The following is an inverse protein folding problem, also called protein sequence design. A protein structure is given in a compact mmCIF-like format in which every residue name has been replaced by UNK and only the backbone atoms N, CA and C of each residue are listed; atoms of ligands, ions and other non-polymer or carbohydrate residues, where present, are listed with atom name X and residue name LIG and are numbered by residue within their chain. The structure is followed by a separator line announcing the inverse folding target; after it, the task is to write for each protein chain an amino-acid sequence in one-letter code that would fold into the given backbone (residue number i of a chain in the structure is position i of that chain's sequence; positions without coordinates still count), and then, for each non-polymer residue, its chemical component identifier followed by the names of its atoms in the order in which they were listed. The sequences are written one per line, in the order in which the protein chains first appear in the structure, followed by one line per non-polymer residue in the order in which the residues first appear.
data_IF_968427655915
#
_entry.id   IF_968427655915
#
_cell.length_a   1.000
_cell.length_b   1.000
_cell.length_c   1.000
_cell.angle_alpha   90.00
_cell.angle_beta   90.00
_cell.angle_gamma   90.00
#
_symmetry.space_group_name_H-M   'P 1'
#
loop_
_entity.id
_entity.type
_entity.pdbx_description
1 polymer ?
#
# COMPACT_ATOMS: atom_id res chain seq x y z
N UNK A 1 9.78 19.22 19.71
CA UNK A 1 8.25 18.13 19.16
C UNK A 1 7.75 18.26 18.00
N UNK A 2 7.73 16.82 17.39
CA UNK A 2 7.29 17.60 15.67
C UNK A 2 8.34 16.69 15.34
N UNK A 3 8.40 15.37 14.68
CA UNK A 3 9.35 14.24 14.01
C UNK A 3 8.73 15.11 12.31
N UNK A 4 9.49 15.70 11.84
CA UNK A 4 8.87 15.94 10.56
C UNK A 4 8.82 14.28 9.34
N UNK A 5 7.12 14.02 10.07
CA UNK A 5 7.05 13.17 9.51
C UNK A 5 6.65 12.80 7.77
N UNK A 6 6.78 13.81 7.06
CA UNK A 6 7.31 13.92 6.02
C UNK A 6 8.16 13.10 5.50
N UNK A 7 9.16 12.19 6.39
CA UNK A 7 9.92 11.63 5.79
C UNK A 7 9.87 10.13 6.26
N UNK A 8 8.67 9.70 6.97
CA UNK A 8 8.51 8.39 7.50
C UNK A 8 8.68 7.10 5.73
N UNK A 9 8.74 7.44 4.86
CA UNK A 9 8.95 6.65 4.22
C UNK A 9 10.01 7.33 2.97
N UNK A 10 10.99 6.67 3.07
CA UNK A 10 12.16 7.11 2.30
C UNK A 10 12.25 6.15 1.17
N UNK A 11 13.01 7.10 0.23
CA UNK A 11 13.12 6.59 -1.10
C UNK A 11 12.51 5.25 -1.86
N UNK A 12 12.83 4.43 -0.43
CA UNK A 12 12.75 2.88 -0.71
C UNK A 12 11.63 1.83 0.14
N UNK A 13 10.49 2.53 0.35
CA UNK A 13 9.60 1.78 0.49
C UNK A 13 9.18 0.42 -0.77
N UNK A 14 9.85 -0.53 -0.46
CA UNK A 14 9.80 -1.52 -1.59
C UNK A 14 8.81 -2.49 -0.84
N UNK A 15 7.92 -2.54 0.48
CA UNK A 15 7.36 -3.30 1.15
C UNK A 15 6.50 -2.54 1.93
N UNK A 16 5.11 -2.98 1.89
CA UNK A 16 3.80 -2.86 2.47
C UNK A 16 3.81 -3.67 4.04
N UNK A 17 3.69 -2.58 4.49
CA UNK A 17 3.65 -3.26 5.76
C UNK A 17 1.81 -2.68 6.51
N UNK A 18 1.95 -3.91 7.22
CA UNK A 18 0.32 -4.03 7.62
C UNK A 18 -0.36 -3.97 8.88
N UNK A 19 0.75 -3.94 9.66
CA UNK A 19 1.11 -4.30 11.40
C UNK A 19 0.62 -2.95 11.98
N UNK A 20 0.88 -1.48 11.26
CA UNK A 20 0.68 -0.13 12.03
C UNK A 20 -0.89 0.11 11.02
N UNK A 21 -2.14 0.74 11.71
CA UNK A 21 -2.75 1.20 10.90
C UNK A 21 -2.44 2.31 10.40
N UNK A 22 -1.61 3.09 10.70
CA UNK A 22 -1.22 4.81 10.06
C UNK A 22 -0.25 4.35 8.26
N UNK A 23 0.21 2.93 9.01
CA UNK A 23 1.42 2.49 7.41
C UNK A 23 -0.27 2.13 6.56
N UNK A 24 -0.82 1.38 7.12
CA UNK A 24 -2.29 0.63 5.89
C UNK A 24 -2.95 2.06 5.51
N UNK A 25 -3.19 2.93 6.22
CA UNK A 25 -3.50 3.96 5.63
C UNK A 25 -3.12 5.08 4.48
N UNK A 26 -1.36 5.10 4.74
CA UNK A 26 -0.49 5.99 4.12
C UNK A 26 -0.87 5.28 2.58
N UNK A 27 -0.05 3.73 2.73
CA UNK A 27 0.10 3.08 1.22
C UNK A 27 -1.57 2.78 0.84
N UNK A 28 -2.84 2.68 1.39
CA UNK A 28 -3.81 3.03 0.56
C UNK A 28 -4.22 4.29 -0.14
N UNK A 29 -3.56 5.38 0.55
CA UNK A 29 -3.72 6.85 -0.11
C UNK A 29 -2.67 6.46 -1.07
N UNK A 30 -1.12 6.23 -1.53
CA UNK A 30 -0.58 6.25 -2.18
C UNK A 30 -1.00 5.25 -3.57
N UNK A 31 -1.74 3.91 -2.94
CA UNK A 31 -2.34 3.34 -4.15
C UNK A 31 -3.73 3.45 -4.73
N UNK A 32 -4.22 4.37 -4.48
CA UNK A 32 -5.50 4.80 -4.48
C UNK A 32 -6.37 4.05 -4.10
N UNK A 33 -6.28 2.79 -2.91
CA UNK A 33 -7.24 2.06 -2.77
C UNK A 33 -7.95 2.26 -1.40
N UNK A 34 -9.36 0.99 -0.93
CA UNK A 34 -9.22 0.68 0.64
C UNK A 34 -8.17 -0.20 1.21
N UNK A 35 -8.75 0.40 2.00
CA UNK A 35 -7.56 -0.42 3.08
C UNK A 35 -7.82 -2.00 2.86
N UNK A 36 -9.33 -2.77 2.89
CA UNK A 36 -9.45 -3.81 2.64
C UNK A 36 -9.07 -4.39 1.43
N UNK A 37 -8.90 -3.96 0.04
CA UNK A 37 -8.05 -3.93 -1.23
C UNK A 37 -6.90 -3.91 -1.02
N UNK A 38 -6.02 -3.02 0.08
CA UNK A 38 -4.57 -3.17 0.28
C UNK A 38 -4.66 -4.67 0.76
N UNK A 39 -5.00 -4.94 1.98
CA UNK A 39 -4.89 -6.49 2.72
C UNK A 39 -5.40 -7.71 2.04
N UNK A 40 -6.12 -7.45 0.85
CA UNK A 40 -6.46 -8.65 -0.07
C UNK A 40 -5.49 -8.41 -0.86
N UNK A 41 -4.32 -7.71 -1.84
CA UNK A 41 -4.02 -7.74 -2.48
C UNK A 41 -2.37 -7.98 -1.95
N UNK A 42 -2.49 -7.63 -0.52
CA UNK A 42 -0.96 -7.69 0.54
C UNK A 42 -1.25 -9.66 0.37
N UNK A 43 -2.47 -10.16 0.73
CA UNK A 43 -2.44 -11.56 0.72
C UNK A 43 -2.51 -12.45 -0.16
N UNK A 44 -2.64 -11.78 -1.75
CA UNK A 44 -2.97 -12.76 -2.53
C UNK A 44 -1.41 -12.52 -3.64
N UNK A 45 -0.86 -11.39 -3.31
CA UNK A 45 0.47 -11.23 -4.30
C UNK A 45 1.81 -10.93 -3.26
N UNK A 46 1.85 -10.66 -1.85
CA UNK A 46 2.70 -11.17 -0.69
C UNK A 46 2.91 -9.00 -0.84
N UNK A 47 3.39 -8.83 0.32
CA UNK A 47 3.79 -7.44 1.11
C UNK A 47 4.73 -6.56 -0.14
N UNK A 48 4.76 -7.14 -1.09
CA UNK A 48 5.68 -6.00 -1.94
C UNK A 48 4.85 -5.26 -2.90
N UNK A 49 5.35 -3.91 -2.49
CA UNK A 49 4.36 -2.85 -3.13
C UNK A 49 4.12 -2.71 -4.70
N UNK A 50 5.72 -2.87 -5.45
CA UNK A 50 5.16 -3.13 -6.73
C UNK A 50 4.11 -4.14 -7.24
N UNK A 51 3.96 -5.40 -6.34
CA UNK A 51 3.63 -6.52 -6.80
C UNK A 51 2.01 -6.23 -6.59
N UNK A 52 1.51 -5.37 -5.58
CA UNK A 52 0.75 -5.23 -4.74
C UNK A 52 -0.14 -3.75 -5.70
N UNK A 53 0.94 -3.29 -6.50
CA UNK A 53 0.11 -2.31 -7.55
C UNK A 53 0.02 -2.32 -8.32
N UNK A 54 0.72 -3.47 -9.03
CA UNK A 54 0.32 -3.84 -10.42
C UNK A 54 -0.83 -5.15 -10.23
N UNK A 55 -1.04 -5.91 -9.28
CA UNK A 55 -2.52 -6.67 -9.40
C UNK A 55 -3.76 -5.55 -8.82
N UNK A 56 -3.36 -4.28 -8.11
CA UNK A 56 -4.58 -3.47 -7.91
C UNK A 56 -4.60 -2.83 -9.65
N UNK A 57 -3.62 -2.72 -10.03
CA UNK A 57 -4.00 -2.05 -11.31
C UNK A 57 -4.82 -3.02 -12.54
N UNK A 58 -4.47 -4.19 -12.33
CA UNK A 58 -5.07 -5.42 -13.03
C UNK A 58 -6.51 -5.34 -12.55
N UNK A 59 -6.64 -5.41 -11.55
CA UNK A 59 -7.83 -5.33 -10.80
C UNK A 59 -9.08 -4.45 -11.17
N UNK A 60 -8.58 -3.15 -11.18
CA UNK A 60 -9.30 -2.84 -11.41
C UNK A 60 -9.98 -2.70 -13.30
N UNK A 61 -9.12 -2.61 -14.03
CA UNK A 61 -8.72 -2.97 -15.88
C UNK A 61 -10.22 -4.23 -15.70
N UNK A 62 -10.09 -5.38 -14.89
CA UNK A 62 -10.85 -6.35 -15.23
C UNK A 62 -12.32 -6.23 -14.51
N UNK A 63 -12.61 -5.16 -13.45
CA UNK A 63 -13.77 -4.49 -13.05
C UNK A 63 -14.50 -3.69 -14.01
N UNK A 64 -13.82 -3.23 -15.07
CA UNK A 64 -14.74 -2.48 -15.94
C UNK A 64 -15.08 -3.45 -16.87
#
# INVERSE_FOLDING_TARGET
MADDKTKVGGADRRLINLSEDYEVRDWASVLHCDEYELRRAVQTVGNSAEAVRSYLAQNRERAQ
#
